data_IF_106881429466
#
_entry.id   IF_106881429466
#
_cell.length_a   1.000
_cell.length_b   1.000
_cell.length_c   1.000
_cell.angle_alpha   90.00
_cell.angle_beta   90.00
_cell.angle_gamma   90.00
#
_symmetry.space_group_name_H-M   'P 1'
#
loop_
_entity.id
_entity.type
_entity.pdbx_description
1 polymer ?
#
# COMPACT_ATOMS: atom_id res chain seq x y z
N UNK A 1 27.30 -12.80 9.51
CA UNK A 1 25.43 -12.60 9.19
C UNK A 1 25.18 -14.36 9.38
N UNK A 2 23.71 -14.15 10.31
CA UNK A 2 23.31 -15.36 10.96
C UNK A 2 22.62 -16.31 9.66
N UNK A 3 23.03 -17.73 9.91
CA UNK A 3 22.49 -18.77 8.61
C UNK A 3 21.03 -18.23 8.54
N UNK A 4 20.08 -18.06 9.35
CA UNK A 4 18.67 -17.42 9.10
C UNK A 4 18.44 -16.67 8.52
N UNK A 5 19.07 -15.65 8.76
CA UNK A 5 18.93 -14.14 7.75
C UNK A 5 19.38 -14.73 6.35
N UNK A 6 20.66 -15.06 6.25
CA UNK A 6 21.15 -15.54 5.16
C UNK A 6 19.75 -16.49 4.39
N UNK A 7 19.47 -18.13 4.82
CA UNK A 7 18.14 -18.03 4.10
C UNK A 7 17.35 -17.56 3.93
N UNK A 8 17.00 -16.47 4.75
CA UNK A 8 15.19 -15.50 4.07
C UNK A 8 15.60 -14.85 3.08
N UNK A 9 17.17 -14.12 3.07
CA UNK A 9 17.36 -13.40 2.23
C UNK A 9 17.55 -14.24 0.97
N UNK A 10 18.06 -14.78 0.75
CA UNK A 10 17.86 -15.98 -0.20
C UNK A 10 16.54 -16.39 -1.11
N UNK A 11 15.43 -16.97 -0.28
CA UNK A 11 14.21 -17.03 -0.76
C UNK A 11 13.43 -15.66 -1.14
N UNK A 12 13.95 -14.37 -0.63
CA UNK A 12 13.66 -13.06 -1.05
C UNK A 12 13.53 -13.02 -2.42
N UNK A 13 15.59 -12.87 -2.52
CA UNK A 13 15.95 -12.94 -3.86
C UNK A 13 15.24 -14.31 -5.23
N UNK A 14 15.00 -15.07 -4.65
CA UNK A 14 14.06 -16.24 -5.54
C UNK A 14 12.99 -15.89 -5.53
N UNK A 15 12.11 -15.34 -4.88
CA UNK A 15 10.58 -14.79 -4.67
C UNK A 15 10.57 -13.59 -5.51
N UNK A 16 11.44 -12.81 -6.06
CA UNK A 16 11.83 -11.23 -6.62
C UNK A 16 12.50 -11.73 -8.24
N UNK A 17 13.04 -13.09 -8.33
CA UNK A 17 13.13 -13.86 -10.09
C UNK A 17 11.60 -14.86 -10.31
N UNK A 18 11.08 -15.47 -9.45
CA UNK A 18 10.04 -16.03 -9.51
C UNK A 18 8.94 -14.60 -10.17
N UNK A 19 8.64 -13.53 -9.48
CA UNK A 19 7.91 -12.66 -9.40
C UNK A 19 8.30 -11.77 -11.13
N UNK A 20 9.64 -11.53 -10.94
CA UNK A 20 10.00 -10.95 -13.11
C UNK A 20 9.83 -12.27 -13.93
N UNK A 21 10.08 -13.77 -14.14
CA UNK A 21 9.47 -14.39 -14.24
C UNK A 21 8.17 -14.45 -14.93
N UNK A 22 7.17 -14.63 -13.65
CA UNK A 22 5.73 -14.49 -14.08
C UNK A 22 5.22 -13.12 -14.37
N UNK A 23 5.79 -12.26 -14.37
CA UNK A 23 5.78 -10.69 -15.06
C UNK A 23 5.84 -11.16 -16.83
N UNK A 24 7.25 -11.58 -16.77
CA UNK A 24 7.48 -11.96 -18.79
C UNK A 24 6.54 -12.53 -19.45
N UNK A 25 6.67 -13.99 -18.75
CA UNK A 25 5.97 -15.10 -19.38
C UNK A 25 4.32 -15.33 -19.12
N UNK A 26 4.58 -14.90 -18.14
CA UNK A 26 2.73 -15.44 -17.72
C UNK A 26 1.83 -13.56 -17.98
N UNK A 27 2.32 -12.48 -17.65
CA UNK A 27 1.55 -11.46 -17.88
C UNK A 27 1.10 -11.09 -18.61
N UNK A 28 1.66 -11.06 -20.06
CA UNK A 28 1.20 -10.50 -21.46
C UNK A 28 0.03 -11.25 -21.84
N UNK A 29 -0.28 -12.43 -21.51
CA UNK A 29 -1.30 -13.70 -22.12
C UNK A 29 -2.15 -13.66 -20.84
N UNK A 30 -1.98 -13.15 -19.55
CA UNK A 30 -2.84 -13.40 -18.22
C UNK A 30 -4.41 -12.42 -18.29
N UNK A 31 -5.26 -12.59 -18.12
CA UNK A 31 -6.65 -11.59 -18.22
C UNK A 31 -6.40 -10.91 -16.62
N UNK A 32 -7.04 -9.87 -16.42
CA UNK A 32 -7.28 -9.15 -15.35
C UNK A 32 -6.93 -9.74 -14.32
N UNK A 33 -8.51 -10.44 -13.85
CA UNK A 33 -8.35 -11.36 -12.70
C UNK A 33 -7.06 -12.28 -12.35
N UNK A 34 -6.52 -13.15 -13.41
CA UNK A 34 -5.48 -13.82 -12.97
C UNK A 34 -4.56 -12.71 -12.63
N UNK A 35 -4.06 -12.07 -13.03
CA UNK A 35 -3.12 -10.91 -12.76
C UNK A 35 -3.24 -10.89 -11.25
N UNK A 36 -4.12 -9.94 -10.97
CA UNK A 36 -4.69 -9.23 -9.81
C UNK A 36 -4.57 -10.97 -8.62
N UNK A 37 -5.10 -12.39 -8.94
CA UNK A 37 -4.62 -13.77 -8.12
C UNK A 37 -3.26 -13.64 -7.75
N UNK A 38 -2.67 -13.53 -8.66
CA UNK A 38 -0.91 -13.85 -9.10
C UNK A 38 -0.43 -12.60 -8.22
N UNK A 39 -0.48 -11.31 -8.16
CA UNK A 39 -0.26 -10.56 -7.69
C UNK A 39 -0.77 -10.35 -5.94
N UNK A 40 -1.46 -10.93 -5.81
CA UNK A 40 -2.58 -11.07 -4.20
C UNK A 40 -1.54 -12.08 -3.72
N UNK A 41 -1.33 -13.41 -4.79
CA UNK A 41 -0.60 -14.37 -3.91
C UNK A 41 1.25 -14.39 -3.80
N UNK A 42 1.79 -13.80 -4.58
CA UNK A 42 2.88 -13.02 -4.23
C UNK A 42 3.07 -11.91 -3.45
N UNK A 43 2.83 -11.38 -3.30
CA UNK A 43 2.35 -9.92 -2.34
C UNK A 43 2.17 -10.56 -0.65
N UNK A 44 1.29 -12.21 -0.77
CA UNK A 44 1.22 -12.44 0.27
C UNK A 44 2.33 -13.75 0.72
N UNK A 45 3.10 -14.45 -0.16
CA UNK A 45 4.06 -14.80 -0.10
C UNK A 45 5.69 -14.13 0.29
N UNK A 46 5.12 -13.47 -0.05
CA UNK A 46 6.63 -11.80 0.09
C UNK A 46 6.11 -11.78 2.01
N UNK A 47 4.80 -11.31 2.21
CA UNK A 47 5.22 -11.35 3.45
C UNK A 47 5.34 -12.25 4.11
N UNK A 48 4.92 -13.87 3.71
CA UNK A 48 5.30 -14.37 4.80
C UNK A 48 6.73 -14.73 5.03
N UNK A 49 7.80 -14.67 4.02
CA UNK A 49 8.76 -15.02 3.80
C UNK A 49 9.51 -13.77 5.06
N UNK A 50 9.00 -12.76 5.06
CA UNK A 50 9.52 -11.24 5.96
C UNK A 50 8.76 -11.93 6.93
N UNK A 51 8.17 -12.92 7.49
CA UNK A 51 7.36 -13.10 8.99
C UNK A 51 6.41 -11.87 8.99
N UNK A 52 6.10 -11.41 8.10
CA UNK A 52 4.57 -10.80 8.36
C UNK A 52 3.24 -11.20 8.25
N UNK A 53 2.32 -11.23 9.52
CA UNK A 53 1.11 -11.98 9.29
C UNK A 53 -0.06 -10.80 8.70
N UNK A 54 -0.71 -11.01 8.05
CA UNK A 54 -1.47 -10.11 7.69
C UNK A 54 -2.77 -10.63 8.26
N UNK A 55 -3.52 -9.34 9.55
CA UNK A 55 -4.58 -9.59 10.39
C UNK A 55 -5.92 -8.53 9.79
N UNK A 56 -6.80 -9.12 9.36
CA UNK A 56 -8.14 -8.18 9.29
C UNK A 56 -8.44 -7.52 10.34
N UNK A 57 -8.38 -6.15 10.88
CA UNK A 57 -9.06 -5.64 12.26
C UNK A 57 -11.22 -5.84 11.54
N UNK A 58 -11.42 -5.94 12.35
CA UNK A 58 -13.03 -5.48 12.55
C UNK A 58 -13.18 -4.00 11.84
N UNK A 59 -14.30 -3.81 11.15
CA UNK A 59 -14.51 -2.90 10.07
C UNK A 59 -15.03 -3.13 8.54
N UNK A 60 -15.56 -1.84 8.15
CA UNK A 60 -15.89 -2.34 6.90
C UNK A 60 -16.21 -3.23 5.78
N UNK A 61 -16.59 -3.79 5.22
CA UNK A 61 -16.30 -4.83 3.75
C UNK A 61 -15.39 -3.73 2.79
N UNK A 62 -14.01 -4.35 2.42
CA UNK A 62 -13.57 -3.74 1.47
C UNK A 62 -14.37 -3.93 0.06
N UNK A 63 -14.29 -2.85 -0.63
CA UNK A 63 -15.02 -1.95 -1.65
C UNK A 63 -14.15 -3.40 -2.73
N UNK A 64 -14.73 -3.59 -4.30
CA UNK A 64 -14.14 -4.03 -5.38
C UNK A 64 -13.86 -2.66 -6.33
N UNK A 65 -14.90 -1.87 -5.77
CA UNK A 65 -14.70 -0.58 -7.01
C UNK A 65 -14.70 1.04 -6.06
N UNK A 66 -13.57 1.62 -5.57
CA UNK A 66 -13.37 2.53 -4.85
C UNK A 66 -11.69 3.35 -4.74
N UNK A 67 -11.45 4.35 -4.50
CA UNK A 67 -10.46 5.04 -4.21
C UNK A 67 -10.05 4.65 -2.50
N UNK A 68 -9.07 3.86 -2.33
CA UNK A 68 -8.61 3.28 -1.77
C UNK A 68 -6.95 4.12 -1.03
N UNK A 69 -7.48 4.90 0.23
CA UNK A 69 -6.49 5.52 0.79
C UNK A 69 -5.96 5.04 2.28
N UNK A 70 -4.45 5.29 2.70
CA UNK A 70 -4.03 4.22 4.00
C UNK A 70 -3.07 4.93 4.42
N UNK A 71 -2.88 5.10 5.51
CA UNK A 71 -1.28 5.77 6.35
C UNK A 71 -0.48 4.93 6.07
N UNK A 72 0.75 5.57 5.79
CA UNK A 72 2.21 5.21 5.32
C UNK A 72 3.12 5.40 6.40
N UNK A 73 3.44 3.56 6.23
CA UNK A 73 4.73 3.46 7.28
C UNK A 73 5.68 2.76 6.74
N UNK A 74 6.04 1.92 6.03
CA UNK A 74 6.68 0.94 5.44
C UNK A 74 6.07 0.63 4.13
N UNK A 75 7.66 0.30 3.26
CA UNK A 75 7.28 0.13 2.07
C UNK A 75 6.57 -1.33 1.96
N UNK A 76 6.27 -2.26 2.85
CA UNK A 76 5.56 -3.39 3.02
C UNK A 76 4.33 -2.93 2.77
N UNK A 77 3.43 -1.52 3.20
CA UNK A 77 2.04 -1.65 3.13
C UNK A 77 1.71 -2.06 1.78
N UNK A 78 1.72 -1.55 0.97
CA UNK A 78 1.86 -1.93 -0.60
C UNK A 78 1.37 -3.74 -0.61
N UNK A 79 2.22 -4.60 0.00
CA UNK A 79 2.11 -5.61 -0.17
C UNK A 79 1.33 -6.19 0.58
N UNK A 80 0.93 -5.81 2.12
CA UNK A 80 -0.32 -5.59 2.58
C UNK A 80 -1.57 -5.82 2.39
N UNK A 81 -2.16 -4.41 1.89
CA UNK A 81 -2.58 -4.12 0.94
C UNK A 81 -3.62 -5.10 -0.30
N UNK A 82 -2.15 -5.29 -1.32
CA UNK A 82 -2.07 -6.35 -2.41
C UNK A 82 -2.63 -7.81 -2.00
N UNK A 83 -2.18 -7.99 -0.38
CA UNK A 83 -2.41 -9.43 -0.47
C UNK A 83 -4.15 -9.54 0.23
N UNK A 84 -4.44 -8.75 0.57
CA UNK A 84 -5.82 -8.87 0.66
C UNK A 84 -6.69 -8.16 -0.42
N UNK A 85 -6.25 -7.12 -1.19
CA UNK A 85 -7.39 -6.55 -2.42
C UNK A 85 -6.37 -6.03 -3.17
N UNK A 86 -5.86 -6.51 -4.89
CA UNK A 86 -4.75 -5.73 -5.09
C UNK A 86 -5.25 -4.63 -5.97
N UNK A 87 -4.76 -3.82 -5.99
CA UNK A 87 -4.84 -2.15 -6.41
C UNK A 87 -3.95 -2.09 -6.81
N UNK A 88 -4.21 -0.96 -8.08
CA UNK A 88 -3.37 -0.32 -8.68
C UNK A 88 -2.66 1.06 -7.40
N UNK A 89 -1.62 0.87 -7.50
CA UNK A 89 -0.62 1.90 -6.61
C UNK A 89 -0.84 3.40 -7.82
N UNK A 90 -0.27 4.21 -7.02
CA UNK A 90 0.17 5.32 -7.20
C UNK A 90 1.74 6.13 -6.66
N UNK A 91 2.75 5.66 -7.17
CA UNK A 91 4.08 5.76 -6.54
C UNK A 91 5.21 7.28 -7.46
N UNK A 92 5.81 7.60 -6.55
CA UNK A 92 6.45 8.49 -6.86
C UNK A 92 7.64 8.07 -8.38
N UNK A 93 7.75 9.02 -9.14
CA UNK A 93 8.29 8.17 -10.74
C UNK A 93 9.78 7.83 -10.73
N UNK A 94 10.40 8.60 -9.32
CA UNK A 94 11.49 8.19 -8.79
C UNK A 94 11.29 6.67 -8.88
N UNK A 95 10.68 5.90 -8.29
CA UNK A 95 10.52 4.35 -7.86
C UNK A 95 10.63 3.31 -9.44
N UNK A 96 10.40 4.31 -9.80
CA UNK A 96 10.49 3.62 -11.93
C UNK A 96 11.71 3.09 -12.22
N UNK A 97 12.68 4.25 -11.42
CA UNK A 97 14.03 3.76 -11.97
C UNK A 97 14.76 2.73 -11.27
N UNK A 98 14.54 2.06 -9.96
CA UNK A 98 14.79 1.18 -9.12
C UNK A 98 15.00 -0.10 -10.27
N UNK A 99 16.38 -0.39 -10.40
CA UNK A 99 16.44 -1.64 -11.28
C UNK A 99 15.83 -2.96 -10.13
N UNK A 100 15.15 -3.30 -11.43
CA UNK A 100 14.13 -4.76 -10.81
C UNK A 100 13.18 -4.53 -10.18
N UNK A 101 13.05 -3.52 -9.16
CA UNK A 101 11.62 -3.03 -8.63
C UNK A 101 10.91 -2.42 -9.35
N UNK A 102 11.17 -1.00 -9.73
CA UNK A 102 10.61 -0.37 -11.03
C UNK A 102 9.98 -1.05 -12.08
N UNK A 103 10.28 -1.82 -12.37
CA UNK A 103 10.05 -2.81 -13.71
C UNK A 103 8.99 -3.86 -12.99
N UNK A 104 9.02 -4.15 -12.10
CA UNK A 104 7.52 -5.38 -11.12
C UNK A 104 6.68 -4.35 -11.03
N UNK A 105 6.72 -3.46 -10.27
CA UNK A 105 6.02 -2.37 -9.84
C UNK A 105 5.25 -1.46 -10.65
N UNK A 106 5.88 -1.55 -11.71
CA UNK A 106 4.99 -1.20 -13.19
C UNK A 106 4.52 -2.14 -14.02
N UNK A 107 4.53 -3.21 -13.74
CA UNK A 107 3.96 -4.58 -14.61
C UNK A 107 2.74 -4.83 -13.22
N UNK A 108 3.07 -4.59 -11.73
CA UNK A 108 1.81 -4.26 -10.73
C UNK A 108 0.88 -3.19 -11.41
N UNK A 109 0.96 -2.28 -12.38
CA UNK A 109 0.27 -1.95 -12.89
C UNK A 109 -0.04 0.09 -12.12
N UNK A 110 1.49 -0.04 -11.46
CA UNK A 110 1.38 1.17 -10.47
C UNK A 110 1.45 2.36 -11.42
N UNK A 111 0.88 3.61 -10.61
CA UNK A 111 0.44 5.00 -11.60
C UNK A 111 1.72 5.22 -11.16
N UNK A 112 2.56 6.19 -12.06
CA UNK A 112 3.70 6.88 -11.27
C UNK A 112 3.70 8.65 -11.61
N UNK A 113 3.98 8.85 -10.53
CA UNK A 113 3.72 10.57 -10.10
C UNK A 113 5.48 11.25 -9.89
N UNK A 114 5.51 12.23 -11.56
CA UNK A 114 6.58 12.28 -11.32
C UNK A 114 6.39 14.18 -10.70
N UNK A 115 6.87 14.53 -9.84
CA UNK A 115 6.97 16.02 -8.69
C UNK A 115 7.45 17.46 -10.05
N UNK A 116 6.26 18.40 -9.71
CA UNK A 116 7.07 19.80 -10.76
C UNK A 116 6.60 19.78 -12.26
N UNK A 117 6.17 18.68 -12.51
CA UNK A 117 5.50 19.16 -14.36
C UNK A 117 3.88 18.87 -14.38
N UNK A 118 3.09 20.45 -14.33
CA UNK A 118 2.01 20.36 -14.57
C UNK A 118 1.12 19.67 -15.18
N UNK A 119 2.01 19.44 -16.46
CA UNK A 119 1.20 18.52 -17.66
C UNK A 119 1.44 16.98 -17.39
N UNK A 120 2.44 16.44 -16.80
CA UNK A 120 2.41 15.16 -16.21
C UNK A 120 1.41 14.91 -15.48
N UNK A 121 1.43 15.25 -13.37
CA UNK A 121 0.34 15.26 -13.50
C UNK A 121 -1.42 15.29 -13.59
N UNK A 122 -1.28 16.51 -14.98
CA UNK A 122 -2.69 16.13 -15.24
C UNK A 122 -3.07 14.57 -16.07
N UNK A 123 -1.75 14.24 -17.02
CA UNK A 123 -2.23 12.91 -17.67
C UNK A 123 -2.15 11.70 -16.33
N UNK A 124 -1.28 12.24 -15.78
CA UNK A 124 -1.31 10.75 -14.30
C UNK A 124 -2.77 10.99 -13.59
N UNK A 125 -3.24 12.34 -13.46
CA UNK A 125 -4.70 12.14 -12.75
C UNK A 125 -5.97 11.70 -14.07
N UNK A 126 -5.64 12.26 -15.10
CA UNK A 126 -6.67 11.34 -16.10
C UNK A 126 -6.16 9.37 -15.99
N UNK A 127 -5.02 9.47 -15.85
CA UNK A 127 -4.96 7.47 -15.54
C UNK A 127 -5.60 6.96 -14.32
N UNK A 128 -5.80 7.92 -13.52
CA UNK A 128 -6.07 7.32 -11.99
C UNK A 128 -7.68 7.21 -11.99
N UNK A 129 -8.23 8.59 -12.54
CA UNK A 129 -9.51 8.66 -13.44
C UNK A 129 -10.45 7.48 -14.35
N UNK A 130 -9.54 7.50 -15.19
CA UNK A 130 -10.13 6.37 -16.26
C UNK A 130 -9.97 4.58 -15.24
N UNK A 131 -9.26 4.59 -14.40
CA UNK A 131 -8.64 3.00 -14.04
C UNK A 131 -9.59 2.99 -13.15
N UNK A 132 -10.05 4.02 -12.68
CA UNK A 132 -11.37 4.04 -11.70
C UNK A 132 -12.49 3.62 -12.72
N UNK A 133 -12.81 4.30 -13.16
CA UNK A 133 -13.57 4.17 -14.44
C UNK A 133 -14.23 2.90 -15.21
N UNK A 134 -12.60 2.54 -15.47
CA UNK A 134 -12.90 0.89 -15.49
C UNK A 134 -13.25 0.17 -14.68
N UNK A 135 -13.67 0.40 -13.44
CA UNK A 135 -14.08 -0.65 -12.29
C UNK A 135 -12.70 -1.23 -11.86
N UNK A 136 -11.82 -0.67 -11.90
CA UNK A 136 -10.44 -0.92 -11.10
C UNK A 136 -10.18 -0.12 -9.90
N UNK A 137 -9.12 -0.74 -8.96
CA UNK A 137 -9.10 -0.15 -7.55
C UNK A 137 -8.00 0.53 -7.54
N UNK A 138 -7.85 1.82 -7.50
CA UNK A 138 -6.56 2.66 -7.05
C UNK A 138 -6.42 2.90 -5.32
N UNK A 139 -5.04 2.51 -5.50
CA UNK A 139 -4.49 2.46 -3.68
C UNK A 139 -3.70 4.10 -3.78
N UNK A 140 -3.58 4.79 -2.98
CA UNK A 140 -2.18 5.53 -2.37
C UNK A 140 -2.45 6.01 -1.07
N UNK A 141 -1.17 6.54 -0.84
CA UNK A 141 -0.79 7.20 0.59
C UNK A 141 -0.46 8.69 0.77
N UNK A 142 -1.64 9.32 1.29
CA UNK A 142 -1.93 10.79 0.89
C UNK A 142 -1.06 11.47 1.95
N UNK A 143 -0.28 11.03 2.15
CA UNK A 143 0.73 11.78 3.04
C UNK A 143 2.16 12.06 2.17
N UNK A 144 2.09 11.28 1.03
CA UNK A 144 2.87 11.51 0.44
C UNK A 144 4.40 10.79 0.64
N UNK A 145 4.41 10.70 1.79
CA UNK A 145 5.91 9.84 2.36
C UNK A 145 5.80 9.09 3.35
N UNK A 146 6.29 8.50 4.07
CA UNK A 146 6.35 7.43 5.40
C UNK A 146 6.37 7.98 6.47
N UNK A 147 5.89 7.83 7.30
CA UNK A 147 5.62 8.48 8.83
C UNK A 147 5.99 7.28 10.15
N UNK A 148 6.37 7.05 11.01
CA UNK A 148 6.58 6.15 12.17
C UNK A 148 5.54 5.80 12.91
N UNK A 149 4.95 4.91 13.19
CA UNK A 149 4.07 4.21 14.00
C UNK A 149 3.45 5.39 14.60
N UNK A 150 2.16 5.35 14.92
CA UNK A 150 1.31 5.94 16.25
C UNK A 150 1.56 7.62 15.25
N UNK A 151 1.93 8.24 14.78
CA UNK A 151 2.11 9.48 14.07
C UNK A 151 1.10 9.05 12.56
N UNK A 152 0.29 10.40 12.27
CA UNK A 152 -0.34 10.23 11.20
C UNK A 152 -0.09 11.69 10.13
N UNK A 153 0.33 12.12 9.50
CA UNK A 153 0.95 13.42 9.09
C UNK A 153 -0.09 13.71 7.98
N UNK A 154 -0.59 14.83 7.62
CA UNK A 154 -1.46 16.05 6.80
C UNK A 154 -1.66 15.69 5.56
N UNK A 155 -2.71 15.20 5.68
CA UNK A 155 -3.37 14.20 4.14
C UNK A 155 -3.33 15.43 2.88
N UNK A 156 -2.34 15.40 1.60
CA UNK A 156 -2.42 16.16 0.75
C UNK A 156 -3.85 15.52 -0.30
N UNK A 157 -4.46 16.55 -0.04
CA UNK A 157 -6.20 16.36 -0.97
C UNK A 157 -6.06 16.37 -2.23
N UNK A 158 -5.29 16.08 -3.01
CA UNK A 158 -4.96 16.69 -4.58
C UNK A 158 -5.83 15.47 -5.70
N UNK A 159 -5.13 14.24 -4.86
CA UNK A 159 -5.54 12.65 -5.63
C UNK A 159 -7.32 12.29 -5.53
N UNK A 160 -7.84 13.02 -4.55
CA UNK A 160 -9.18 12.75 -4.18
C UNK A 160 -10.17 13.08 -4.82
N UNK A 161 -9.72 14.27 -5.71
CA UNK A 161 -10.51 15.00 -6.87
C UNK A 161 -11.05 13.60 -7.80
N UNK A 162 -10.17 12.94 -7.86
CA UNK A 162 -10.09 11.40 -8.70
C UNK A 162 -11.51 10.56 -8.12
N UNK A 163 -11.71 10.53 -7.11
CA UNK A 163 -12.34 10.02 -6.85
C UNK A 163 -14.08 10.60 -6.93
N UNK A 164 -14.33 12.01 -7.13
CA UNK A 164 -15.45 13.05 -7.06
C UNK A 164 -15.29 12.76 -8.61
N UNK A 165 -14.33 12.98 -9.68
CA UNK A 165 -14.67 12.61 -10.79
C UNK A 165 -14.79 11.42 -11.46
N UNK A 166 -14.88 10.32 -11.13
CA UNK A 166 -14.89 9.31 -11.49
C UNK A 166 -16.18 8.78 -10.67
N UNK A 167 -17.23 9.29 -9.91
CA UNK A 167 -18.00 9.26 -8.67
C UNK A 167 -17.76 8.21 -7.88
N UNK A 168 -16.80 7.55 -7.79
CA UNK A 168 -16.58 6.45 -6.93
C UNK A 168 -16.17 6.80 -5.74
N UNK A 169 -16.74 5.92 -4.18
CA UNK A 169 -15.96 6.19 -3.04
C UNK A 169 -14.82 6.23 -2.69
N UNK A 170 -14.52 7.08 -1.78
CA UNK A 170 -13.06 6.90 -0.90
C UNK A 170 -13.66 6.09 0.31
N UNK A 171 -12.57 4.80 -0.37
CA UNK A 171 -12.46 3.63 0.99
C UNK A 171 -11.02 3.48 1.65
N UNK A 172 -11.17 4.52 3.18
CA UNK A 172 -10.29 4.85 3.71
C UNK A 172 -9.69 3.23 4.59
N UNK A 173 -7.99 3.10 4.81
CA UNK A 173 -7.46 1.95 5.81
C UNK A 173 -7.03 2.13 6.74
N UNK A 174 -6.41 1.65 7.35
CA UNK A 174 -6.13 1.86 8.81
C UNK A 174 -5.01 0.34 8.97
N UNK A 175 -3.86 1.03 8.80
CA UNK A 175 -2.82 0.03 8.78
C UNK A 175 -1.53 0.01 10.00
N UNK A 176 -1.38 -0.96 11.03
CA UNK A 176 -0.54 -0.90 12.12
C UNK A 176 0.08 -2.07 12.33
N UNK A 177 1.33 -1.70 12.15
CA UNK A 177 2.61 -3.16 12.75
C UNK A 177 2.46 -3.60 14.34
N UNK A 178 2.29 -4.79 14.59
CA UNK A 178 2.47 -5.28 15.89
C UNK A 178 3.50 -6.28 16.12
N UNK A 179 4.01 -6.25 17.03
CA UNK A 179 4.84 -7.08 17.86
C UNK A 179 3.90 -8.38 18.45
N UNK A 180 4.65 -9.30 19.20
CA UNK A 180 3.89 -10.46 19.70
C UNK A 180 3.18 -10.06 21.09
N UNK A 181 3.46 -9.07 21.95
CA UNK A 181 2.68 -7.67 22.98
C UNK A 181 1.55 -7.23 22.28
N UNK A 182 1.50 -7.03 20.98
CA UNK A 182 0.24 -5.91 20.61
C UNK A 182 1.06 -4.72 20.64
N UNK A 183 1.90 -4.31 21.26
CA UNK A 183 2.58 -2.86 20.77
C UNK A 183 3.27 -2.47 19.63
N UNK A 184 3.60 -1.09 18.85
CA UNK A 184 3.70 -0.89 18.01
C UNK A 184 5.62 -1.64 17.29
N UNK A 185 5.39 -2.32 16.33
CA UNK A 185 6.49 -3.11 15.80
C UNK A 185 7.67 -2.29 15.35
N UNK A 186 8.77 -1.85 15.92
CA UNK A 186 10.16 -0.77 15.62
C UNK A 186 10.81 -1.10 14.24
N UNK A 187 10.70 -2.58 13.88
CA UNK A 187 11.68 -2.57 13.31
C UNK A 187 11.08 -2.69 11.52
N UNK A 188 9.63 -2.26 12.06
CA UNK A 188 8.77 -1.99 10.19
C UNK A 188 9.02 -0.45 9.81
N UNK A 189 9.51 0.18 10.91
CA UNK A 189 9.24 1.80 10.49
C UNK A 189 10.99 2.13 9.72
N UNK A 190 10.01 2.87 8.25
CA UNK A 190 10.89 3.13 7.33
C UNK A 190 11.04 4.68 7.32
N UNK A 191 11.58 5.22 8.50
CA UNK A 191 12.00 6.98 7.91
C UNK A 191 13.15 6.98 8.76
N UNK A 192 13.31 8.90 8.22
CA UNK A 192 14.42 9.19 8.08
C UNK A 192 15.81 8.65 7.37
N UNK A 193 16.78 7.99 7.42
CA UNK A 193 17.72 7.70 6.58
C UNK A 193 18.32 6.58 6.85
N UNK A 194 17.31 5.80 6.97
CA UNK A 194 16.68 4.31 6.94
C UNK A 194 16.87 3.58 5.32
N UNK A 195 17.69 3.32 4.66
CA UNK A 195 18.13 2.63 3.78
C UNK A 195 17.11 1.77 2.95
N UNK A 196 16.31 1.50 2.22
CA UNK A 196 15.62 -0.42 1.60
C UNK A 196 16.56 -1.23 2.21
N UNK A 197 17.77 -1.44 2.26
CA UNK A 197 18.71 -2.57 2.39
C UNK A 197 18.68 -2.86 3.74
N UNK A 198 18.42 -1.51 4.44
CA UNK A 198 18.92 -1.52 6.01
C UNK A 198 17.88 -2.08 6.94
N UNK A 199 15.88 -1.31 5.82
CA UNK A 199 14.88 -1.89 6.41
C UNK A 199 14.57 -3.40 5.91
N UNK A 200 15.10 -3.93 4.58
CA UNK A 200 14.96 -5.27 4.31
C UNK A 200 15.70 -6.27 5.24
N UNK A 201 17.33 -5.91 6.03
CA UNK A 201 17.75 -6.83 6.78
C UNK A 201 17.13 -7.11 8.19
N UNK A 202 16.71 -5.41 8.62
CA UNK A 202 15.64 -5.57 9.89
C UNK A 202 14.56 -6.22 10.44
N UNK A 203 13.90 -5.93 8.90
CA UNK A 203 12.66 -6.91 9.14
C UNK A 203 13.14 -8.62 8.97
N UNK A 204 13.88 -9.08 8.04
CA UNK A 204 14.55 -10.69 8.32
C UNK A 204 14.90 -10.89 9.04
N UNK A 205 15.52 -10.52 9.98
CA UNK A 205 16.50 -10.49 10.86
C UNK A 205 15.59 -10.39 12.70
N UNK A 206 14.68 -9.91 12.53
CA UNK A 206 13.94 -9.54 13.63
C UNK A 206 12.62 -10.62 13.99
N UNK A 207 11.94 -9.66 15.05
CA UNK A 207 10.67 -10.56 15.46
C UNK A 207 9.31 -10.72 14.40
N UNK A 208 8.72 -11.77 14.77
CA UNK A 208 7.48 -11.80 13.64
C UNK A 208 6.53 -10.43 14.07
N UNK A 209 6.02 -10.27 12.41
CA UNK A 209 5.15 -8.96 12.91
C UNK A 209 3.69 -9.36 12.79
N UNK A 210 2.36 -8.63 12.94
CA UNK A 210 1.72 -8.96 12.82
C UNK A 210 1.17 -7.48 12.41
N UNK A 211 0.91 -7.63 10.86
CA UNK A 211 0.41 -6.13 10.06
C UNK A 211 -1.19 -6.42 10.50
N UNK A 212 -2.14 -5.50 10.81
CA UNK A 212 -3.24 -5.40 11.05
C UNK A 212 -3.95 -4.40 10.33
N UNK A 213 -4.22 -4.56 9.63
CA UNK A 213 -4.98 -4.13 8.44
C UNK A 213 -6.70 -3.60 8.74
N UNK A 214 -7.55 -2.94 9.11
CA UNK A 214 -9.07 -2.24 9.03
C UNK A 214 -9.47 -2.08 7.66
N UNK A 215 -10.43 -1.99 7.14
CA UNK A 215 -11.28 -1.03 6.01
C UNK A 215 -12.16 -0.60 6.42
N UNK A 216 -12.20 1.02 6.46
CA UNK A 216 -12.99 1.55 7.37
C UNK A 216 -14.49 2.03 6.34
N UNK A 217 -15.30 2.79 6.92
CA UNK A 217 -16.70 2.91 6.04
C UNK A 217 -16.16 4.07 5.21
N UNK A 218 -16.72 3.20 3.99
CA UNK A 218 -16.61 4.09 2.48
C UNK A 218 -17.10 5.76 2.87
N UNK A 219 -16.21 6.41 2.37
CA UNK A 219 -16.91 8.07 2.22
C UNK A 219 -17.29 8.65 0.74
N UNK A 220 -18.40 8.55 0.58
CA UNK A 220 -19.59 9.07 -0.63
C UNK A 220 -18.16 9.83 -1.37
N UNK A 221 -18.25 9.93 -2.32
CA UNK A 221 -17.78 11.04 -3.35
C UNK A 221 -18.78 10.88 -4.43
N UNK A 222 -18.60 12.41 -5.45
CA UNK A 222 -19.39 12.98 -5.73
C UNK A 222 -19.90 14.62 -6.46
N UNK A 223 -20.73 14.90 -7.48
CA UNK A 223 -21.04 16.12 -7.43
C UNK A 223 -21.51 16.90 -6.21
N UNK A 224 -20.75 18.23 -5.73
CA UNK A 224 -20.41 18.91 -4.89
C UNK A 224 -19.51 18.38 -3.92
N UNK A 225 -19.03 17.27 -4.08
CA UNK A 225 -17.94 17.06 -2.53
C UNK A 225 -17.24 18.19 -2.51
N UNK A 226 -16.36 18.14 -2.07
CA UNK A 226 -14.64 19.06 -2.05
C UNK A 226 -13.50 18.26 -1.70
N UNK A 227 -12.91 18.01 -1.92
CA UNK A 227 -11.44 17.36 -2.19
C UNK A 227 -10.72 17.03 -0.47
N UNK A 228 -10.86 18.59 -0.29
CA UNK A 228 -10.13 18.68 1.03
C UNK A 228 -11.19 18.27 2.22
N UNK A 229 -12.46 18.02 1.98
CA UNK A 229 -13.58 17.56 3.03
C UNK A 229 -13.62 16.24 3.00
N UNK A 230 -13.13 15.46 1.40
CA UNK A 230 -12.66 13.98 1.96
C UNK A 230 -11.60 13.83 2.35
N UNK A 231 -10.63 14.09 2.09
CA UNK A 231 -8.94 14.43 2.85
C UNK A 231 -9.05 14.36 4.10
N UNK A 232 -9.49 15.28 4.72
CA UNK A 232 -10.12 15.59 6.19
C UNK A 232 -10.95 14.18 6.82
N UNK A 233 -11.72 13.74 6.08
CA UNK A 233 -12.35 12.49 6.76
C UNK A 233 -12.24 11.20 6.41
N UNK A 234 -11.36 10.91 5.83
CA UNK A 234 -10.68 10.43 5.58
C UNK A 234 -9.16 9.76 6.69
N UNK A 235 -8.65 11.27 6.83
CA UNK A 235 -7.46 11.16 7.81
C UNK A 235 -8.08 10.55 9.09
N UNK A 236 -9.50 11.65 9.61
CA UNK A 236 -9.91 11.45 10.46
C UNK A 236 -10.28 9.94 10.78
N UNK A 237 -10.84 9.27 10.32
CA UNK A 237 -11.44 8.19 9.94
C UNK A 237 -10.31 7.02 10.76
N UNK A 238 -9.09 7.28 9.43
CA UNK A 238 -8.01 6.50 10.16
C UNK A 238 -7.23 7.00 11.62
N UNK A 239 -7.28 8.14 11.67
CA UNK A 239 -6.59 8.52 13.10
C UNK A 239 -7.49 7.68 14.38
N UNK A 240 -9.05 7.76 14.30
CA UNK A 240 -9.27 7.22 15.26
C UNK A 240 -9.34 5.48 15.17
N UNK A 241 -9.27 4.65 14.12
CA UNK A 241 -8.90 3.83 13.80
C UNK A 241 -7.96 3.20 14.51
N UNK A 242 -6.55 3.71 14.52
CA UNK A 242 -5.39 3.95 14.67
C UNK A 242 -5.18 4.20 16.49
N UNK A 243 -5.90 5.21 16.70
CA UNK A 243 -5.92 5.35 18.74
C UNK A 243 -6.40 4.29 19.04
N UNK A 244 -7.32 3.00 18.55
CA UNK A 244 -8.01 1.90 18.69
C UNK A 244 -7.06 0.47 19.61
N UNK A 245 -5.66 1.08 18.32
CA UNK A 245 -4.67 0.20 18.59
C UNK A 245 -3.79 0.43 19.92
N UNK A 246 -3.90 1.74 20.10
CA UNK A 246 -3.26 2.12 21.25
C UNK A 246 -3.44 1.86 22.95
N UNK A 247 -5.09 1.75 22.86
CA UNK A 247 -5.65 0.67 23.94
C UNK A 247 -5.70 -0.38 23.74
N UNK A 248 -4.95 -1.46 24.58
CA UNK A 248 -5.06 -2.92 25.24
C UNK A 248 -6.06 -2.88 25.34
N UNK A 249 -7.00 -3.78 25.22
CA UNK A 249 -8.30 -4.34 26.35
C UNK A 249 -7.81 -4.23 27.10
N UNK A 250 -8.01 -3.75 28.38
CA UNK A 250 -8.10 -4.08 29.83
C UNK A 250 -8.88 -5.74 30.02
#
# INVERSE_FOLDING_TARGET
MNIRLAWRLARVIIHLVQGLATCALVFPWAGAALRERLVRRWSARLLGICRVRVERAPGAPALEHALIVSNHISWLDIFVINAMLPSRFVAKAEIRAWPVVGWLVAQAGTVFIARGNRRELRHIFKGIVDALGQRQRVAFFPEGTVAAQGQLLPFHANLFEAAIDAGVPVQPYALAYLDARGGWHADVDYTGDTTFVQSILRILGGEPVTARLASLAPIPAGPGTHRRELAQQAQEAIRVALGQVETPLQ
#
